data_IF_540545772531
#
_entry.id   IF_540545772531
#
_cell.length_a   1.000
_cell.length_b   1.000
_cell.length_c   1.000
_cell.angle_alpha   90.00
_cell.angle_beta   90.00
_cell.angle_gamma   90.00
#
_symmetry.space_group_name_H-M   'P 1'
#
loop_
_entity.id
_entity.type
_entity.pdbx_description
1 polymer ?
#
# COMPACT_ATOMS: atom_id res chain seq x y z
N UNK A 1 -4.37 11.61 3.71
CA UNK A 1 -3.45 10.11 4.08
C UNK A 1 -4.04 9.18 3.77
N UNK A 2 -3.47 8.52 3.10
CA UNK A 2 -3.94 7.20 2.32
C UNK A 2 -4.31 5.73 3.02
N UNK A 3 -5.07 4.85 2.82
CA UNK A 3 -4.74 3.91 3.92
C UNK A 3 -4.67 2.82 2.30
N UNK A 4 -3.93 1.63 3.28
CA UNK A 4 -3.67 0.22 2.16
C UNK A 4 -4.16 -0.83 3.42
N UNK A 5 -4.37 -1.68 2.48
CA UNK A 5 -4.71 -3.60 3.43
C UNK A 5 -3.92 -4.44 2.61
N UNK A 6 -3.12 -5.02 3.37
CA UNK A 6 -2.01 -5.94 2.36
C UNK A 6 -3.36 -7.20 2.96
N UNK A 7 -3.94 -7.84 1.57
CA UNK A 7 -3.99 -9.54 1.66
C UNK A 7 -3.30 -10.40 2.13
N UNK A 8 -3.60 -12.00 2.37
CA UNK A 8 -2.81 -13.15 2.92
C UNK A 8 -2.36 -13.38 1.28
N UNK A 9 -2.86 -12.86 0.42
CA UNK A 9 -2.22 -13.23 -0.58
C UNK A 9 -0.91 -12.43 -1.11
N UNK A 10 -0.60 -11.41 -0.69
CA UNK A 10 0.07 -10.23 -0.47
C UNK A 10 -0.13 -9.46 -1.45
N UNK A 11 -1.24 -9.00 -2.22
CA UNK A 11 -1.69 -8.18 -2.97
C UNK A 11 -1.80 -6.95 -1.90
N UNK A 12 -1.60 -5.83 -2.60
CA UNK A 12 -2.39 -4.19 -1.27
C UNK A 12 -3.26 -3.87 -2.72
N UNK A 13 -4.56 -3.82 -1.62
CA UNK A 13 -5.67 -2.95 -1.70
C UNK A 13 -5.28 -1.37 -0.88
N UNK A 14 -5.92 0.03 -1.92
CA UNK A 14 -6.21 1.14 -1.76
C UNK A 14 -7.11 1.39 -1.73
N UNK A 15 -7.82 2.39 -0.26
CA UNK A 15 -9.01 2.70 0.21
C UNK A 15 -9.05 4.09 -1.00
N UNK A 16 -9.87 4.14 -2.29
CA UNK A 16 -10.14 5.33 -2.87
C UNK A 16 -11.87 5.42 -2.26
N UNK A 17 -12.62 6.71 -2.64
CA UNK A 17 -13.33 6.66 -2.59
C UNK A 17 -14.64 7.11 -3.90
N UNK A 18 -15.49 6.40 -4.46
CA UNK A 18 -16.37 5.35 -3.41
C UNK A 18 -15.62 3.97 -3.38
N UNK A 19 -15.31 3.25 -2.28
CA UNK A 19 -14.73 1.95 -2.03
C UNK A 19 -15.68 0.93 -1.70
N UNK A 20 -15.35 0.19 -2.72
CA UNK A 20 -16.72 -1.42 -2.69
C UNK A 20 -15.24 -2.59 -1.74
N UNK A 21 -16.20 -3.00 -1.06
CA UNK A 21 -15.48 -4.47 -0.20
C UNK A 21 -16.65 -5.03 0.16
N UNK A 22 -16.80 -6.43 -0.42
CA UNK A 22 -17.78 -7.16 0.02
C UNK A 22 -19.00 -6.97 -0.10
N UNK A 23 -18.87 -6.53 -1.53
CA UNK A 23 -20.68 -5.93 -2.37
C UNK A 23 -20.75 -4.64 -1.62
N UNK A 24 -20.61 -3.74 -0.35
CA UNK A 24 -20.88 -3.01 0.12
C UNK A 24 -20.02 -1.78 -0.66
N UNK A 25 -20.32 -0.90 -0.71
CA UNK A 25 -20.17 0.60 -1.07
C UNK A 25 -19.88 1.69 -0.33
N UNK A 26 -18.81 1.72 0.11
CA UNK A 26 -18.51 3.23 1.06
C UNK A 26 -18.49 4.51 -0.04
N UNK A 27 -19.18 5.22 0.08
CA UNK A 27 -18.93 6.75 -0.17
C UNK A 27 -18.97 7.04 0.67
N UNK A 28 -17.71 8.28 0.27
CA UNK A 28 -16.82 9.14 1.65
C UNK A 28 -16.34 8.25 2.93
N UNK A 29 -15.62 6.93 2.67
CA UNK A 29 -15.20 6.21 4.05
C UNK A 29 -14.41 6.87 5.09
N UNK A 30 -14.98 7.13 5.92
CA UNK A 30 -14.25 7.83 7.55
C UNK A 30 -12.81 6.90 7.84
N UNK A 31 -11.87 7.81 8.24
CA UNK A 31 -10.74 6.83 8.40
C UNK A 31 -11.28 5.63 9.80
N UNK A 32 -12.33 6.34 10.22
CA UNK A 32 -12.67 4.87 11.47
C UNK A 32 -13.64 4.05 11.07
N UNK A 33 -13.95 4.18 9.51
CA UNK A 33 -14.43 3.14 8.95
C UNK A 33 -14.07 2.30 8.16
N UNK A 34 -12.88 2.75 7.69
CA UNK A 34 -11.53 2.07 6.90
C UNK A 34 -10.65 1.00 8.14
N UNK A 35 -10.14 1.60 9.07
CA UNK A 35 -9.80 1.02 10.30
C UNK A 35 -10.64 -0.43 10.54
N UNK A 36 -11.96 -0.22 10.58
CA UNK A 36 -12.95 -1.61 10.82
C UNK A 36 -13.31 -2.09 10.06
N UNK A 37 -12.70 -1.96 8.52
CA UNK A 37 -12.40 -2.82 7.79
C UNK A 37 -10.75 -3.66 7.39
N UNK A 38 -10.31 -3.12 8.37
CA UNK A 38 -9.08 -3.72 8.62
C UNK A 38 -7.92 -2.73 7.32
N UNK A 39 -8.44 -1.57 7.23
CA UNK A 39 -7.48 -0.66 6.34
C UNK A 39 -6.65 -0.19 7.35
N UNK A 40 -5.10 0.55 7.44
CA UNK A 40 -4.28 0.69 7.93
C UNK A 40 -3.96 1.84 7.22
N UNK A 41 -3.03 3.06 8.13
CA UNK A 41 -2.40 4.27 7.58
C UNK A 41 -1.76 3.90 6.78
N UNK A 42 -1.60 4.54 5.18
CA UNK A 42 -0.35 4.10 4.45
C UNK A 42 0.68 5.22 4.89
N UNK A 43 1.71 4.81 5.27
CA UNK A 43 3.43 6.23 5.86
C UNK A 43 3.92 5.74 4.72
N UNK A 44 4.47 6.44 3.67
CA UNK A 44 5.30 6.32 2.13
C UNK A 44 6.59 7.04 2.87
N UNK A 45 7.46 5.82 1.98
CA UNK A 45 9.26 6.63 2.40
C UNK A 45 9.37 7.57 0.49
N UNK A 46 10.11 8.43 0.45
CA UNK A 46 10.60 9.22 -0.54
C UNK A 46 11.12 8.59 -1.30
N UNK A 47 10.51 8.26 -2.72
CA UNK A 47 10.72 7.43 -3.68
C UNK A 47 12.17 7.71 -3.96
N UNK A 48 13.21 6.75 -4.24
CA UNK A 48 14.97 6.92 -4.51
C UNK A 48 14.92 7.10 -5.58
N UNK A 49 16.27 8.07 -6.01
CA UNK A 49 16.46 8.54 -7.52
C UNK A 49 16.86 6.64 -8.17
N UNK A 50 16.69 7.41 -9.41
CA UNK A 50 16.79 6.13 -10.57
C UNK A 50 18.85 5.62 -10.30
N UNK A 51 18.61 4.68 -10.54
CA UNK A 51 20.18 3.63 -11.07
C UNK A 51 20.20 2.81 -11.88
N UNK A 52 21.22 3.20 -12.66
CA UNK A 52 21.46 2.65 -13.68
C UNK A 52 21.52 1.25 -13.48
N UNK A 53 20.97 0.41 -14.14
CA UNK A 53 21.17 -1.69 -14.25
C UNK A 53 20.51 -1.67 -13.16
N UNK A 54 19.68 -0.84 -12.41
CA UNK A 54 18.83 -1.40 -11.32
C UNK A 54 17.24 -1.24 -11.74
N UNK A 55 16.15 -1.57 -10.81
CA UNK A 55 14.71 -1.57 -10.97
C UNK A 55 14.67 -1.03 -9.64
N UNK A 56 13.80 -0.60 -9.37
CA UNK A 56 12.92 0.40 -7.89
C UNK A 56 11.75 -0.85 -7.94
N UNK A 57 11.74 -1.36 -6.61
CA UNK A 57 10.45 -1.96 -6.34
C UNK A 57 10.45 -1.51 -4.68
N UNK A 58 8.64 -1.68 -4.65
CA UNK A 58 7.92 -0.95 -3.64
C UNK A 58 7.83 -2.32 -2.48
N UNK A 59 8.47 -2.22 -1.60
CA UNK A 59 7.64 -3.19 -0.75
C UNK A 59 6.82 -2.85 0.65
N UNK A 60 5.66 -3.50 1.40
CA UNK A 60 5.11 -2.83 2.28
C UNK A 60 4.82 -3.70 3.13
N UNK A 61 5.27 -3.16 4.18
CA UNK A 61 5.32 -3.98 5.77
C UNK A 61 4.34 -3.35 6.36
N UNK A 62 3.96 -4.35 7.69
CA UNK A 62 2.94 -4.33 8.88
C UNK A 62 4.13 -3.58 9.57
N UNK A 63 3.70 -2.64 10.39
CA UNK A 63 4.27 -1.78 11.17
C UNK A 63 3.14 -0.91 12.27
N UNK A 64 3.31 -1.79 13.25
CA UNK A 64 2.10 -1.95 14.20
C UNK A 64 0.92 -1.39 14.11
N UNK A 65 0.25 -0.26 13.89
CA UNK A 65 -0.97 -0.16 13.20
C UNK A 65 -1.33 0.16 11.94
N UNK A 66 -0.02 0.69 11.45
CA UNK A 66 0.16 1.20 9.99
C UNK A 66 0.72 0.25 8.78
N UNK A 67 0.52 0.42 7.42
CA UNK A 67 1.55 0.31 6.22
C UNK A 67 2.42 0.93 6.14
N UNK A 68 3.49 0.23 6.09
CA UNK A 68 5.17 1.25 5.64
C UNK A 68 5.60 1.09 3.92
N UNK A 69 5.16 1.54 3.16
CA UNK A 69 5.69 1.40 1.90
C UNK A 69 7.26 1.88 1.71
N UNK A 70 8.15 1.06 1.42
CA UNK A 70 9.66 1.20 1.80
C UNK A 70 10.10 0.77 0.07
N UNK A 71 11.41 1.37 -0.30
CA UNK A 71 11.93 1.33 -1.79
C UNK A 71 13.01 -0.05 -1.52
N UNK A 72 13.66 -0.75 -2.67
CA UNK A 72 14.80 -1.41 -2.84
C UNK A 72 15.08 -1.24 -4.35
N UNK A 73 16.48 -1.60 -4.48
CA UNK A 73 17.05 -2.02 -6.07
C UNK A 73 17.07 -3.40 -6.07
N UNK A 74 16.83 -3.97 -7.04
CA UNK A 74 16.49 -5.49 -7.62
C UNK A 74 17.86 -4.95 -8.82
N UNK A 75 18.67 -5.94 -8.94
CA UNK A 75 19.55 -5.73 -10.46
C UNK A 75 18.53 -6.17 -11.69
N UNK A 76 18.70 -5.59 -12.26
CA UNK A 76 18.44 -5.89 -13.55
C UNK A 76 18.82 -6.91 -14.72
N UNK A 77 18.67 -8.16 -13.95
CA UNK A 77 18.68 -8.74 -15.15
C UNK A 77 18.42 -8.77 -16.34
N UNK A 78 18.87 -9.40 -17.07
CA UNK A 78 18.93 -9.56 -18.78
C UNK A 78 17.23 -10.57 -18.62
N UNK A 79 16.71 -9.35 -19.90
CA UNK A 79 15.29 -9.77 -19.61
C UNK A 79 15.43 -10.93 -21.31
#
# INVERSE_FOLDING_TARGET
>A
MMYCKLSDDGALSVACNPLRENGVVYSNASPETLQKLGYLPLLDCPRPPEKDGFWIRAVYELAGDHVLRSWYYEEGGDM
#
